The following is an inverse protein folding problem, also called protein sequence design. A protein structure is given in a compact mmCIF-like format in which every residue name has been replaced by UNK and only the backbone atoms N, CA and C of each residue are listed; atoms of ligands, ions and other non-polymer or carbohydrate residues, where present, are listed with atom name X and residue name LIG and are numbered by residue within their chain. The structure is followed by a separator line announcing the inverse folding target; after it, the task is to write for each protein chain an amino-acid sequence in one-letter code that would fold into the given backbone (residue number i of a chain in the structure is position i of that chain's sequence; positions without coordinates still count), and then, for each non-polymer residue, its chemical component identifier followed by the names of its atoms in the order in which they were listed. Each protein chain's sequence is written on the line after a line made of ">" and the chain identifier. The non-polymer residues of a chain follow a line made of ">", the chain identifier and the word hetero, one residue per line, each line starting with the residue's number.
data_IF_481628739452
#
_entry.id   IF_481628739452
#
_cell.length_a   1.000
_cell.length_b   1.000
_cell.length_c   1.000
_cell.angle_alpha   90.00
_cell.angle_beta   90.00
_cell.angle_gamma   90.00
#
_symmetry.space_group_name_H-M   'P 1'
#
loop_
_entity.id
_entity.type
_entity.pdbx_description
1 polymer ?
#
# COMPACT_ATOMS: atom_id res chain seq x y z
N UNK A 1 -5.27 -15.98 -22.37
CA UNK A 1 -3.96 -15.96 -21.46
C UNK A 1 -3.07 -15.10 -21.69
N UNK A 2 -3.11 -13.81 -20.84
CA UNK A 2 -2.02 -13.09 -21.31
C UNK A 2 -0.82 -13.32 -19.68
N UNK A 3 0.69 -12.81 -20.15
CA UNK A 3 1.51 -12.59 -19.32
C UNK A 3 2.51 -11.43 -18.93
N UNK A 4 2.88 -10.78 -18.15
CA UNK A 4 2.90 -9.67 -17.80
C UNK A 4 4.20 -9.85 -16.43
N UNK A 5 5.27 -9.14 -17.46
CA UNK A 5 6.46 -9.01 -16.60
C UNK A 5 7.13 -7.87 -15.95
N UNK A 6 6.32 -7.72 -14.43
CA UNK A 6 6.04 -6.49 -13.56
C UNK A 6 7.54 -6.03 -12.83
N UNK A 7 7.74 -4.97 -12.75
CA UNK A 7 8.61 -4.07 -11.71
C UNK A 7 7.95 -3.35 -10.92
N UNK A 8 8.45 -3.22 -9.88
CA UNK A 8 7.69 -2.19 -8.44
C UNK A 8 9.58 -1.69 -7.77
N UNK A 9 9.82 -0.63 -7.97
CA UNK A 9 10.54 0.33 -7.41
C UNK A 9 10.34 1.71 -6.94
N UNK A 10 8.92 1.70 -6.34
CA UNK A 10 8.68 3.31 -6.18
C UNK A 10 8.71 3.97 -4.60
N UNK A 11 10.05 2.97 -3.66
CA UNK A 11 10.10 3.44 -2.52
C UNK A 11 11.59 2.69 -1.93
N UNK A 12 11.29 1.82 -1.38
CA UNK A 12 12.52 1.12 -0.67
C UNK A 12 12.62 -0.77 -0.86
N UNK A 13 11.59 -0.97 -1.78
CA UNK A 13 11.23 -2.95 -2.08
C UNK A 13 11.96 -2.42 -3.72
N UNK A 14 12.83 -3.63 -4.01
CA UNK A 14 13.29 -3.61 -5.48
C UNK A 14 12.80 -5.12 -5.65
N UNK A 15 11.44 -4.89 -6.20
CA UNK A 15 10.71 -5.87 -6.83
C UNK A 15 10.29 -6.40 -8.33
N UNK A 16 10.61 -7.82 -8.65
CA UNK A 16 9.98 -8.34 -10.11
C UNK A 16 9.43 -9.34 -9.87
N UNK A 17 8.15 -9.58 -10.65
CA UNK A 17 7.15 -10.97 -10.55
C UNK A 17 6.64 -11.07 -12.26
N UNK A 18 6.56 -12.20 -12.07
CA UNK A 18 5.86 -12.29 -13.70
C UNK A 18 4.09 -13.08 -13.14
N UNK A 19 3.52 -12.55 -13.79
CA UNK A 19 2.02 -12.73 -13.27
C UNK A 19 1.11 -13.32 -14.64
N UNK A 20 0.75 -13.94 -14.62
CA UNK A 20 -0.73 -14.22 -16.28
C UNK A 20 -1.50 -14.71 -15.37
N UNK A 21 -3.29 -14.94 -16.11
CA UNK A 21 -4.56 -14.58 -16.00
C UNK A 21 -5.30 -15.38 -17.35
N UNK A 22 -5.90 -16.01 -16.75
CA UNK A 22 -7.20 -16.62 -17.32
C UNK A 22 -8.29 -16.49 -17.09
N UNK A 23 -8.67 -15.48 -18.01
CA UNK A 23 -10.61 -14.95 -17.86
C UNK A 23 -9.97 -14.30 -16.23
N UNK A 24 -10.63 -14.14 -15.23
CA UNK A 24 -10.97 -13.91 -14.23
C UNK A 24 -9.97 -14.24 -12.91
N UNK A 25 -9.12 -15.63 -13.21
CA UNK A 25 -7.88 -15.73 -12.28
C UNK A 25 -6.68 -15.62 -12.51
N UNK A 26 -6.05 -15.07 -11.69
CA UNK A 26 -5.03 -14.90 -11.69
C UNK A 26 -3.88 -15.81 -11.23
N UNK A 27 -2.49 -15.54 -11.26
CA UNK A 27 -1.51 -16.65 -10.91
C UNK A 27 -0.45 -15.72 -11.08
N UNK A 28 0.26 -16.06 -9.64
CA UNK A 28 1.32 -15.31 -9.78
C UNK A 28 2.65 -16.79 -10.18
N UNK A 29 3.74 -16.53 -11.08
CA UNK A 29 4.47 -17.72 -11.24
C UNK A 29 5.71 -17.29 -10.60
N UNK A 30 6.43 -15.91 -10.23
CA UNK A 30 7.44 -15.63 -9.24
C UNK A 30 7.24 -13.83 -8.97
N UNK A 31 7.75 -13.99 -7.81
CA UNK A 31 7.73 -12.61 -7.44
C UNK A 31 8.70 -12.92 -6.13
N UNK A 32 10.00 -11.74 -6.74
CA UNK A 32 11.10 -11.51 -6.12
C UNK A 32 10.76 -10.09 -5.59
N UNK A 33 11.25 -9.92 -4.10
CA UNK A 33 11.16 -9.31 -3.63
C UNK A 33 12.80 -9.08 -3.30
N UNK A 34 13.33 -7.70 -3.41
CA UNK A 34 14.68 -7.44 -2.25
C UNK A 34 14.43 -5.89 -1.64
N UNK A 35 14.36 -6.12 -0.19
CA UNK A 35 13.54 -5.17 0.81
C UNK A 35 15.18 -4.70 1.23
N UNK A 36 15.41 -3.33 1.05
CA UNK A 36 16.32 -2.27 1.79
C UNK A 36 15.81 -1.58 3.28
N UNK A 37 14.87 -2.50 3.70
CA UNK A 37 14.33 -1.94 5.67
C UNK A 37 15.73 -1.93 6.01
N UNK A 38 17.27 -2.87 5.69
CA UNK A 38 17.93 -2.83 6.79
C UNK A 38 18.89 -1.64 6.24
N UNK A 39 18.84 -1.51 5.26
CA UNK A 39 20.10 0.10 4.79
C UNK A 39 19.41 0.79 5.26
N UNK A 40 18.38 1.06 5.49
CA UNK A 40 17.21 2.53 5.62
C UNK A 40 17.30 2.57 7.40
N UNK A 41 17.53 1.17 8.40
CA UNK A 41 17.24 1.16 9.52
C UNK A 41 18.22 2.22 10.30
N UNK A 42 19.36 2.50 10.26
CA UNK A 42 20.23 3.24 10.51
C UNK A 42 19.77 4.93 10.42
N UNK A 43 18.99 5.02 9.54
CA UNK A 43 18.45 6.52 9.36
C UNK A 43 17.01 6.37 10.07
N UNK A 44 16.56 5.60 10.46
CA UNK A 44 14.94 5.19 10.92
C UNK A 44 14.17 5.89 9.86
N UNK A 45 14.51 5.69 8.66
CA UNK A 45 13.17 5.80 7.73
C UNK A 45 13.92 6.07 6.29
N UNK A 46 13.60 6.21 5.48
CA UNK A 46 14.26 5.66 3.58
C UNK A 46 14.75 6.88 3.30
N UNK A 47 15.88 6.93 2.91
CA UNK A 47 16.44 7.98 2.56
C UNK A 47 16.58 7.69 0.73
N UNK A 48 15.86 8.79 0.22
CA UNK A 48 15.35 8.48 -1.11
C UNK A 48 16.78 8.22 -2.34
N UNK A 49 18.12 9.15 -2.28
CA UNK A 49 19.05 8.21 -2.89
C UNK A 49 19.76 7.81 -2.66
N UNK A 50 19.86 6.61 -0.99
CA UNK A 50 20.48 5.63 -1.06
C UNK A 50 18.96 4.41 -1.80
N UNK A 51 18.25 4.42 -1.92
CA UNK A 51 17.36 3.71 -2.50
C UNK A 51 17.04 3.46 -3.79
N UNK A 52 16.89 5.30 -4.21
CA UNK A 52 17.31 5.11 -5.75
C UNK A 52 18.88 4.11 -6.35
N UNK A 53 19.97 4.44 -5.67
CA UNK A 53 20.98 3.51 -5.85
C UNK A 53 20.81 1.88 -5.12
N UNK A 54 20.37 1.79 -4.28
CA UNK A 54 20.17 0.38 -3.65
C UNK A 54 19.64 -0.30 -5.36
N UNK A 55 18.30 0.25 -5.90
CA UNK A 55 17.67 -0.31 -6.67
C UNK A 55 18.64 -0.63 -8.62
N UNK A 56 19.09 -0.09 -8.41
CA UNK A 56 19.95 0.23 -9.48
C UNK A 56 21.39 -0.96 -9.27
N UNK A 57 21.30 -1.68 -8.09
CA UNK A 57 22.78 -2.62 -7.61
C UNK A 57 21.73 -4.17 -7.41
N UNK A 58 20.20 -3.72 -7.27
CA UNK A 58 19.47 -5.02 -6.78
C UNK A 58 18.61 -5.65 -8.14
N UNK A 59 18.51 -4.55 -8.73
CA UNK A 59 17.47 -4.91 -9.95
C UNK A 59 17.31 -6.22 -11.11
N UNK A 60 19.28 -5.84 -11.48
CA UNK A 60 19.50 -7.28 -12.10
C UNK A 60 19.48 -8.44 -12.29
N UNK A 61 19.74 -8.77 -10.92
CA UNK A 61 19.41 -9.87 -9.84
C UNK A 61 18.19 -10.34 -9.62
N UNK A 62 17.32 -9.05 -9.29
CA UNK A 62 15.84 -9.24 -8.91
C UNK A 62 14.99 -10.23 -10.27
N UNK A 63 15.63 -9.50 -11.60
CA UNK A 63 15.11 -9.78 -12.80
C UNK A 63 15.17 -11.09 -13.06
N UNK A 64 16.67 -11.41 -13.15
CA UNK A 64 17.19 -12.78 -13.30
C UNK A 64 17.01 -13.83 -12.36
N UNK A 65 16.73 -13.48 -11.47
CA UNK A 65 16.19 -14.36 -10.39
C UNK A 65 14.25 -15.10 -11.22
N UNK A 66 13.52 -13.61 -10.74
CA UNK A 66 12.18 -13.91 -11.35
C UNK A 66 11.97 -14.44 -12.36
N UNK A 67 12.49 -14.69 -13.39
CA UNK A 67 13.05 -15.45 -14.88
C UNK A 67 13.10 -16.42 -14.38
N UNK A 68 14.40 -17.32 -13.64
CA UNK A 68 14.47 -18.07 -13.66
C UNK A 68 13.56 -19.02 -12.74
N UNK A 69 12.57 -18.43 -11.48
CA UNK A 69 11.74 -19.11 -11.15
C UNK A 69 10.34 -19.13 -11.40
N UNK A 70 10.24 -18.62 -12.51
CA UNK A 70 8.92 -18.57 -13.62
C UNK A 70 9.14 -19.62 -14.32
N UNK A 71 10.89 -20.26 -14.70
CA UNK A 71 10.69 -21.03 -16.05
C UNK A 71 10.08 -20.63 -17.18
N UNK A 72 10.05 -18.98 -17.33
CA UNK A 72 9.26 -18.20 -18.54
C UNK A 72 10.10 -17.90 -18.90
N UNK A 73 10.70 -17.65 -20.17
CA UNK A 73 11.61 -16.97 -20.96
C UNK A 73 11.05 -15.91 -21.15
N UNK A 74 11.84 -14.41 -21.73
CA UNK A 74 11.01 -13.56 -21.93
C UNK A 74 10.57 -13.10 -23.37
N UNK A 75 11.03 -13.73 -24.24
CA UNK A 75 10.15 -14.14 -25.18
C UNK A 75 8.62 -14.65 -25.04
N UNK A 76 7.84 -15.52 -24.48
CA UNK A 76 6.96 -15.61 -23.35
C UNK A 76 6.03 -15.12 -22.92
N UNK A 77 6.74 -13.78 -22.77
CA UNK A 77 6.29 -12.23 -22.01
C UNK A 77 5.11 -11.50 -22.74
N UNK A 78 3.90 -11.45 -23.00
CA UNK A 78 3.02 -10.55 -23.56
C UNK A 78 3.30 -8.66 -23.36
N UNK A 79 3.52 -8.54 -22.09
CA UNK A 79 3.78 -7.38 -21.77
C UNK A 79 4.66 -6.76 -20.52
N UNK A 80 5.24 -5.81 -20.95
CA UNK A 80 6.27 -5.14 -19.92
C UNK A 80 5.31 -3.99 -18.67
N UNK A 81 5.13 -4.24 -17.56
CA UNK A 81 4.98 -3.63 -16.67
C UNK A 81 5.86 -2.63 -15.74
N UNK A 82 5.71 -1.43 -15.03
CA UNK A 82 6.61 -1.08 -13.98
C UNK A 82 5.65 0.31 -13.26
N UNK A 83 5.67 0.64 -12.14
CA UNK A 83 5.43 1.56 -11.59
C UNK A 83 5.89 2.98 -11.82
N UNK A 84 5.28 3.74 -12.51
CA UNK A 84 5.52 5.41 -13.06
C UNK A 84 5.18 6.31 -12.03
N UNK A 85 3.95 6.14 -11.11
CA UNK A 85 3.79 7.35 -9.98
C UNK A 85 2.46 6.58 -9.08
N UNK A 86 2.48 7.28 -8.05
CA UNK A 86 3.13 7.92 -7.20
C UNK A 86 4.57 6.93 -6.76
N UNK A 87 5.64 7.62 -6.32
CA UNK A 87 6.49 7.56 -5.47
C UNK A 87 7.76 8.26 -5.02
N UNK A 88 8.94 7.97 -5.05
CA UNK A 88 10.15 8.22 -5.04
C UNK A 88 10.75 8.36 -6.59
N UNK A 89 10.86 9.55 -6.99
CA UNK A 89 11.12 9.76 -8.45
C UNK A 89 12.53 9.35 -8.99
N UNK A 90 13.41 9.02 -7.92
CA UNK A 90 14.93 8.17 -8.67
C UNK A 90 14.65 6.68 -8.34
N UNK A 91 13.80 6.03 -7.82
CA UNK A 91 13.51 5.20 -7.62
C UNK A 91 12.48 4.48 -8.57
N UNK A 92 11.72 5.51 -9.08
CA UNK A 92 10.64 4.83 -10.24
C UNK A 92 11.21 4.88 -11.05
N UNK A 93 12.43 5.56 -11.63
CA UNK A 93 13.07 5.71 -13.20
C UNK A 93 13.93 4.79 -13.06
N UNK A 94 14.56 4.65 -12.31
CA UNK A 94 15.10 3.07 -12.49
C UNK A 94 14.17 1.98 -12.32
N UNK A 95 13.36 1.70 -12.52
CA UNK A 95 11.82 0.98 -12.58
C UNK A 95 11.44 1.11 -14.18
N UNK A 96 11.13 2.46 -13.93
CA UNK A 96 10.52 2.78 -15.56
C UNK A 96 11.27 2.92 -16.76
N UNK A 97 12.62 3.08 -16.55
CA UNK A 97 13.76 2.63 -18.09
C UNK A 97 14.19 1.61 -17.62
N UNK A 98 14.02 0.54 -16.72
CA UNK A 98 14.57 -1.00 -17.04
C UNK A 98 13.34 -1.84 -17.87
N UNK A 99 12.10 -1.49 -17.36
CA UNK A 99 11.15 -1.41 -18.39
C UNK A 99 11.22 -1.44 -19.88
N UNK A 100 11.11 0.07 -20.06
CA UNK A 100 11.06 0.27 -21.46
C UNK A 100 11.82 0.05 -21.96
N UNK A 101 13.53 -0.43 -21.58
CA UNK A 101 14.74 -0.59 -22.70
C UNK A 101 14.23 -2.09 -22.43
N UNK A 102 13.96 -2.82 -21.79
CA UNK A 102 13.10 -4.57 -21.58
C UNK A 102 12.15 -3.96 -23.25
N UNK A 103 10.84 -3.47 -23.21
CA UNK A 103 10.38 -3.34 -24.00
C UNK A 103 10.88 -2.99 -25.64
N UNK A 104 11.83 -1.85 -25.54
CA UNK A 104 12.57 -1.93 -26.86
C UNK A 104 13.35 -3.17 -27.36
N UNK A 105 13.60 -3.85 -26.26
CA UNK A 105 14.92 -5.39 -26.82
C UNK A 105 13.83 -6.09 -27.18
N UNK A 106 12.54 -6.47 -26.54
CA UNK A 106 12.27 -7.13 -26.87
C UNK A 106 11.18 -7.30 -27.79
N UNK A 107 10.49 -6.31 -28.33
CA UNK A 107 9.26 -5.44 -29.45
C UNK A 107 8.57 -5.92 -28.66
N UNK A 108 8.22 -5.22 -27.19
CA UNK A 108 6.98 -5.93 -26.01
C UNK A 108 6.23 -4.35 -26.01
N UNK A 109 5.00 -4.42 -25.44
CA UNK A 109 4.11 -3.12 -25.33
C UNK A 109 4.66 -2.65 -23.52
N UNK A 110 4.42 -1.55 -23.65
CA UNK A 110 4.43 -1.03 -22.08
C UNK A 110 3.17 -0.68 -21.53
N UNK A 111 3.50 -0.92 -20.27
CA UNK A 111 2.24 -0.47 -19.28
C UNK A 111 2.84 0.47 -18.08
N UNK A 112 2.76 1.61 -18.15
CA UNK A 112 3.08 2.16 -16.67
C UNK A 112 1.95 2.52 -15.93
N UNK A 113 2.22 1.67 -14.38
CA UNK A 113 1.11 1.31 -13.28
C UNK A 113 1.62 2.69 -12.58
N UNK A 114 0.06 3.22 -11.94
CA UNK A 114 -0.08 3.30 -10.48
C UNK A 114 -0.20 2.82 -9.53
N UNK A 115 1.04 3.31 -8.54
CA UNK A 115 1.28 2.10 -7.64
C UNK A 115 0.26 1.60 -6.79
N UNK A 116 -0.64 2.28 -6.55
CA UNK A 116 -2.08 2.66 -5.51
C UNK A 116 -3.36 1.69 -6.49
N UNK A 117 -2.92 1.65 -8.05
CA UNK A 117 -4.01 0.47 -8.33
C UNK A 117 -3.05 -0.59 -8.29
N UNK A 118 -1.99 -1.17 -8.24
CA UNK A 118 -1.50 -2.11 -7.70
C UNK A 118 -1.77 -2.42 -6.65
N UNK A 119 -1.56 -1.83 -5.25
CA UNK A 119 -2.41 -2.21 -3.90
C UNK A 119 -3.25 -2.71 -4.41
N UNK A 120 -4.27 -1.92 -5.05
CA UNK A 120 -6.10 -2.25 -5.01
C UNK A 120 -6.09 -3.68 -5.87
N UNK A 121 -5.13 -4.07 -6.83
CA UNK A 121 -5.45 -5.17 -7.17
C UNK A 121 -4.52 -6.39 -6.53
N UNK A 122 -3.54 -6.13 -5.73
CA UNK A 122 -3.43 -6.92 -4.74
C UNK A 122 -4.70 -8.41 -4.59
N UNK A 123 -6.06 -7.95 -3.82
CA UNK A 123 -7.19 -8.26 -4.16
C UNK A 123 -7.52 -9.52 -5.29
N UNK A 124 -7.15 -9.31 -6.46
CA UNK A 124 -7.38 -10.02 -7.96
C UNK A 124 -6.91 -11.63 -7.20
N UNK A 125 -5.07 -11.38 -6.45
CA UNK A 125 -5.17 -12.95 -5.93
C UNK A 125 -6.42 -13.66 -5.47
N UNK A 126 -7.02 -13.38 -4.28
CA UNK A 126 -8.05 -13.94 -3.50
C UNK A 126 -9.29 -14.43 -4.47
N UNK A 127 -9.08 -15.48 -4.21
CA UNK A 127 -10.60 -16.24 -4.82
C UNK A 127 -11.99 -16.04 -4.95
N UNK A 128 -12.33 -14.72 -3.83
CA UNK A 128 -13.58 -14.24 -3.27
C UNK A 128 -13.54 -12.75 -3.79
N UNK A 129 -12.31 -12.04 -4.51
CA UNK A 129 -12.73 -10.48 -4.74
C UNK A 129 -13.84 -10.36 -5.05
N UNK A 130 -14.46 -9.27 -4.67
CA UNK A 130 -15.83 -8.41 -4.94
C UNK A 130 -16.06 -8.10 -6.76
N UNK A 131 -16.92 -8.44 -7.49
CA UNK A 131 -17.25 -8.31 -8.77
C UNK A 131 -17.80 -6.63 -8.87
N UNK A 132 -19.06 -6.56 -7.97
CA UNK A 132 -20.20 -5.01 -7.92
C UNK A 132 -18.75 -3.86 -7.03
N UNK A 133 -19.41 -3.44 -7.52
CA UNK A 133 -18.79 -1.70 -6.89
C UNK A 133 -18.40 -2.19 -5.17
N UNK A 134 -17.52 -1.52 -4.83
CA UNK A 134 -17.09 -2.26 -3.52
C UNK A 134 -16.05 -0.67 -2.73
N UNK A 135 -15.76 -0.64 -1.03
CA UNK A 135 -14.94 0.57 -0.41
C UNK A 135 -13.52 -0.67 -0.84
N UNK A 136 -12.60 0.43 -1.04
CA UNK A 136 -11.17 0.10 -0.20
C UNK A 136 -10.24 0.98 0.74
N UNK A 137 -10.25 0.37 1.87
CA UNK A 137 -9.36 1.05 2.48
C UNK A 137 -7.83 0.36 2.35
N UNK A 138 -7.29 1.42 1.61
CA UNK A 138 -5.78 1.29 1.52
C UNK A 138 -4.89 2.14 2.39
N UNK A 139 -4.14 1.22 3.27
CA UNK A 139 -3.32 1.78 4.37
C UNK A 139 -2.19 0.98 4.48
N UNK A 140 -1.20 2.29 4.13
CA UNK A 140 0.22 1.46 3.51
C UNK A 140 1.34 2.69 4.81
N UNK A 141 2.62 2.40 4.40
CA UNK A 141 3.50 3.59 5.27
C UNK A 141 3.15 4.76 4.45
N UNK A 142 3.14 5.09 3.67
CA UNK A 142 2.99 6.74 2.39
C UNK A 142 1.32 7.07 2.51
N UNK A 143 0.57 5.89 2.68
CA UNK A 143 -1.08 6.29 2.09
C UNK A 143 -2.01 5.53 2.91
N UNK A 144 -2.87 6.66 3.63
CA UNK A 144 -4.42 5.70 4.72
C UNK A 144 -5.47 6.77 3.34
N UNK A 145 -6.37 5.90 2.44
CA UNK A 145 -7.33 6.00 1.90
C UNK A 145 -8.34 5.33 1.35
N UNK A 146 -9.51 5.94 1.85
CA UNK A 146 -10.77 5.48 1.30
C UNK A 146 -11.21 5.50 -0.33
N UNK A 147 -11.51 4.51 -0.92
CA UNK A 147 -11.37 4.82 -2.03
C UNK A 147 -12.57 3.80 -3.09
N UNK A 148 -13.78 4.79 -3.74
CA UNK A 148 -14.77 4.37 -3.79
C UNK A 148 -14.28 3.22 -5.45
N UNK A 149 -14.35 2.02 -5.44
CA UNK A 149 -14.31 1.42 -6.77
C UNK A 149 -15.39 0.67 -7.34
N UNK A 150 -16.19 1.52 -8.37
CA UNK A 150 -17.34 1.15 -9.01
C UNK A 150 -17.17 -0.27 -9.91
N UNK A 151 -18.49 -0.51 -10.74
CA UNK A 151 -18.35 -2.20 -11.36
C UNK A 151 -17.49 -1.51 -12.89
N UNK A 152 -17.54 -0.19 -13.36
CA UNK A 152 -16.76 0.04 -13.83
C UNK A 152 -15.09 -0.09 -14.09
N UNK A 153 -14.92 -0.34 -12.65
CA UNK A 153 -13.44 -0.25 -12.23
C UNK A 153 -12.70 1.43 -12.44
N UNK A 154 -14.25 2.31 -12.39
CA UNK A 154 -13.13 3.41 -12.43
C UNK A 154 -12.99 3.27 -10.15
N UNK A 155 -12.21 5.02 -10.25
CA UNK A 155 -11.95 5.02 -8.77
C UNK A 155 -12.01 6.35 -8.13
N UNK A 156 -12.65 6.80 -7.30
CA UNK A 156 -13.17 7.84 -6.41
C UNK A 156 -12.73 8.12 -5.21
N UNK A 157 -12.03 8.73 -4.51
CA UNK A 157 -11.94 9.04 -2.81
C UNK A 157 -12.57 9.37 -2.49
N UNK A 158 -12.63 8.56 -1.54
CA UNK A 158 -13.89 9.49 -0.70
C UNK A 158 -13.58 9.85 0.70
N UNK A 159 -11.87 9.68 1.28
CA UNK A 159 -11.28 9.87 2.33
C UNK A 159 -10.29 10.04 2.22
N UNK A 160 -9.31 10.64 2.75
CA UNK A 160 -7.74 10.29 2.95
C UNK A 160 -7.04 10.99 4.14
N UNK A 161 -6.02 10.72 4.27
CA UNK A 161 -5.36 11.45 5.52
C UNK A 161 -4.65 12.54 5.35
N UNK A 162 -5.08 13.95 6.11
CA UNK A 162 -4.90 15.36 6.10
C UNK A 162 -3.12 15.55 6.50
N UNK A 163 -2.45 14.79 7.50
CA UNK A 163 -1.70 14.35 7.85
C UNK A 163 -0.24 13.31 8.00
N UNK A 164 -0.20 12.71 9.03
CA UNK A 164 0.86 11.43 8.88
C UNK A 164 -0.05 10.61 7.87
N UNK A 165 0.55 9.35 7.46
CA UNK A 165 -0.43 8.02 7.17
C UNK A 165 -0.35 7.07 8.07
N UNK A 166 -1.44 6.43 8.30
CA UNK A 166 -1.22 5.14 9.52
C UNK A 166 0.32 4.60 9.49
N UNK A 167 1.13 4.30 8.50
CA UNK A 167 2.38 3.06 8.75
C UNK A 167 2.92 4.51 9.22
N UNK A 168 3.43 5.40 8.64
CA UNK A 168 3.94 6.83 8.62
C UNK A 168 3.84 6.71 10.25
N UNK A 169 2.51 6.89 11.41
CA UNK A 169 2.74 7.01 12.41
C UNK A 169 3.27 5.69 13.28
N UNK A 170 2.91 4.53 12.93
CA UNK A 170 3.18 3.05 13.31
C UNK A 170 5.18 3.71 13.11
N UNK A 171 5.37 3.99 12.74
CA UNK A 171 7.23 4.25 12.55
C UNK A 171 7.71 5.02 13.61
N UNK A 172 6.50 6.42 13.32
CA UNK A 172 7.06 7.43 14.24
C UNK A 172 6.95 7.21 15.95
N UNK A 173 5.80 6.51 15.82
CA UNK A 173 5.34 5.93 17.24
C UNK A 173 6.66 5.14 17.87
N UNK A 174 6.86 4.02 16.77
CA UNK A 174 7.74 2.94 17.15
C UNK A 174 9.39 3.66 17.70
N UNK A 175 9.90 4.35 17.08
CA UNK A 175 11.14 5.39 17.18
C UNK A 175 10.70 5.67 18.38
N UNK A 176 9.68 6.42 18.80
CA UNK A 176 9.61 7.09 20.25
C UNK A 176 9.60 6.16 21.23
N UNK A 177 9.17 4.91 21.50
CA UNK A 177 9.29 3.82 22.30
C UNK A 177 10.68 3.13 22.38
N UNK A 178 11.50 3.78 21.45
CA UNK A 178 12.88 2.71 21.25
C UNK A 178 12.51 1.48 20.49
N UNK A 179 11.46 1.05 19.51
CA UNK A 179 11.32 0.15 19.20
C UNK A 179 12.04 0.09 17.76
N UNK A 180 12.49 -1.26 17.13
CA UNK A 180 13.38 -1.52 15.70
C UNK A 180 12.30 -1.03 14.45
N UNK A 181 12.81 -0.19 13.77
CA UNK A 181 12.22 -0.31 12.57
C UNK A 181 11.84 -1.16 11.36
N UNK A 182 10.59 -1.48 10.34
CA UNK A 182 9.96 -0.69 10.73
C UNK A 182 8.75 -1.31 11.71
N UNK A 183 8.53 0.42 12.26
CA UNK A 183 7.21 0.31 13.28
C UNK A 183 6.13 -0.53 13.41
N UNK A 184 5.72 -0.55 12.38
CA UNK A 184 4.28 -1.45 12.62
C UNK A 184 4.87 -2.78 13.07
N UNK A 185 5.31 -3.99 12.42
CA UNK A 185 5.28 -4.77 13.11
C UNK A 185 6.26 -4.88 14.48
N UNK A 186 7.36 -3.79 14.87
CA UNK A 186 7.52 -4.11 16.22
C UNK A 186 6.45 -3.66 16.97
N UNK A 187 5.66 -2.44 16.67
CA UNK A 187 4.38 -2.16 17.60
C UNK A 187 3.83 -3.89 18.06
N UNK A 188 3.31 -3.87 16.89
CA UNK A 188 2.19 -5.52 16.86
C UNK A 188 2.68 -6.31 18.14
N UNK A 189 4.28 -6.68 17.78
CA UNK A 189 5.16 -7.63 18.22
C UNK A 189 4.74 -7.34 19.83
N UNK A 190 5.01 -5.77 20.40
CA UNK A 190 4.68 -5.72 21.47
C UNK A 190 4.27 -5.17 22.16
N UNK A 191 2.65 -5.12 21.28
CA UNK A 191 1.66 -4.57 22.30
C UNK A 191 1.21 -5.70 22.14
N UNK A 192 1.13 -7.29 21.81
CA UNK A 192 1.01 -8.59 22.53
C UNK A 192 0.87 -9.08 23.76
N UNK A 193 2.07 -8.17 24.75
CA UNK A 193 2.15 -8.17 25.88
C UNK A 193 1.08 -7.03 26.74
N UNK A 194 0.83 -6.34 25.97
CA UNK A 194 0.59 -4.87 26.87
C UNK A 194 -1.31 -5.01 27.07
N UNK A 195 -1.50 -4.12 27.93
CA UNK A 195 -3.13 -3.79 27.94
C UNK A 195 -3.33 -3.38 26.97
N UNK A 196 -4.43 -3.21 25.90
CA UNK A 196 -5.28 -2.18 25.01
C UNK A 196 -5.81 -1.08 25.81
N UNK A 197 -6.35 -1.38 27.36
CA UNK A 197 -7.59 -0.69 27.30
C UNK A 197 -6.56 0.30 28.49
N UNK A 198 -5.49 0.59 29.13
CA UNK A 198 -4.57 1.05 29.83
C UNK A 198 -4.42 2.63 29.77
N UNK A 199 -4.05 3.05 28.53
CA UNK A 199 -3.98 4.16 28.10
C UNK A 199 -5.47 4.86 27.58
N UNK A 200 -6.07 5.48 27.69
CA UNK A 200 -6.55 6.77 26.86
C UNK A 200 -6.65 7.59 25.87
N UNK A 201 -5.98 6.53 24.38
CA UNK A 201 -5.14 7.85 23.47
C UNK A 201 -6.42 8.45 23.16
N UNK A 202 -6.61 9.61 22.39
CA UNK A 202 -7.55 10.16 21.28
C UNK A 202 -7.50 9.94 20.21
N UNK A 203 -8.89 9.56 19.84
CA UNK A 203 -9.15 9.46 18.22
C UNK A 203 -9.23 10.55 17.50
N UNK A 204 -8.06 11.03 16.98
CA UNK A 204 -8.27 12.07 16.11
C UNK A 204 -9.12 12.53 15.45
N UNK A 205 -9.98 13.77 15.36
CA UNK A 205 -10.95 14.07 14.39
C UNK A 205 -10.37 15.92 13.53
N UNK A 206 -11.10 15.73 12.45
CA UNK A 206 -10.58 16.99 11.93
C UNK A 206 -11.87 17.42 11.65
N UNK A 207 -11.45 18.88 12.37
CA UNK A 207 -12.79 19.88 12.23
C UNK A 207 -13.36 19.93 10.59
N UNK A 208 -14.23 20.19 10.35
CA UNK A 208 -14.81 20.71 9.30
C UNK A 208 -15.19 22.19 9.46
N UNK A 209 -15.18 22.99 8.84
CA UNK A 209 -15.03 24.15 8.13
C UNK A 209 -16.40 25.07 8.93
N UNK A 210 -16.84 23.84 8.78
CA UNK A 210 -19.14 24.24 9.12
C UNK A 210 -19.32 24.19 10.39
N UNK A 211 -18.13 23.82 11.20
CA UNK A 211 -18.47 23.21 12.97
C UNK A 211 -19.10 21.70 13.33
N UNK A 212 -18.45 21.02 11.96
CA UNK A 212 -18.41 19.38 12.37
C UNK A 212 -16.79 18.81 11.98
N UNK A 213 -17.18 17.50 11.93
CA UNK A 213 -16.01 16.91 11.24
C UNK A 213 -16.06 16.25 10.20
N UNK A 214 -14.37 16.27 9.51
CA UNK A 214 -15.05 15.17 8.64
C UNK A 214 -15.47 13.71 8.56
N UNK A 215 -16.38 13.51 8.24
CA UNK A 215 -16.49 12.15 8.44
C UNK A 215 -15.50 11.00 7.68
N UNK A 216 -14.91 11.32 7.14
CA UNK A 216 -14.30 9.81 6.42
C UNK A 216 -12.63 9.80 6.15
N UNK A 217 -12.46 11.31 6.57
CA UNK A 217 -11.01 12.10 6.46
C UNK A 217 -10.12 11.24 8.01
N UNK A 218 -8.63 10.95 8.11
CA UNK A 218 -8.04 10.46 8.68
C UNK A 218 -6.91 11.86 9.01
N UNK A 219 -5.98 11.64 10.72
CA UNK A 219 -5.26 12.08 11.33
C UNK A 219 -4.84 11.34 12.06
N UNK A 220 -3.39 11.53 12.27
CA UNK A 220 -2.70 10.31 12.76
C UNK A 220 -1.56 11.61 13.93
N UNK A 221 -1.33 12.89 13.41
CA UNK A 221 -0.24 13.23 14.07
C UNK A 221 -0.54 13.77 15.25
N UNK A 222 -1.91 13.92 15.97
CA UNK A 222 -2.35 14.64 17.19
C UNK A 222 -1.99 13.36 17.64
N UNK A 223 -2.11 11.99 17.71
CA UNK A 223 -2.72 10.72 18.34
C UNK A 223 -0.68 10.23 18.19
N UNK A 224 0.30 10.87 17.81
CA UNK A 224 1.62 10.55 18.04
C UNK A 224 1.94 12.09 19.31
N UNK A 225 1.31 13.27 18.88
CA UNK A 225 2.09 13.88 19.85
C UNK A 225 1.29 13.00 21.08
N UNK A 226 0.00 12.69 21.34
CA UNK A 226 -0.37 12.42 22.74
C UNK A 226 0.65 11.08 23.19
N UNK A 227 0.46 10.26 22.70
CA UNK A 227 1.86 9.31 22.87
C UNK A 227 3.54 9.64 23.25
N UNK A 228 3.63 10.97 22.75
CA UNK A 228 5.08 11.80 23.14
C UNK A 228 4.91 12.61 24.59
N UNK A 229 3.72 13.13 24.85
CA UNK A 229 3.13 13.30 25.94
C UNK A 229 3.25 12.89 26.68
N UNK A 230 2.30 11.32 26.80
CA UNK A 230 2.52 10.27 27.55
C UNK A 230 3.78 9.76 27.85
N UNK A 231 4.72 9.77 27.02
CA UNK A 231 5.96 9.19 27.47
C UNK A 231 6.69 10.50 28.55
N UNK A 232 6.69 11.71 28.09
CA UNK A 232 7.61 12.46 28.63
C UNK A 232 6.95 12.64 30.32
N UNK A 233 5.68 12.87 30.67
CA UNK A 233 4.91 12.56 31.41
C UNK A 233 5.46 11.78 32.57
N UNK A 234 5.15 10.19 32.07
CA UNK A 234 5.85 9.07 33.12
C UNK A 234 7.30 9.49 33.32
N UNK A 235 8.04 10.14 32.23
CA UNK A 235 9.57 9.73 32.84
C UNK A 235 9.66 11.13 33.69
N UNK A 236 8.93 12.04 33.46
CA UNK A 236 9.34 12.97 34.79
C UNK A 236 8.78 12.92 36.08
N UNK A 237 8.21 12.03 36.20
CA UNK A 237 7.73 11.05 37.55
C UNK A 237 8.58 10.13 37.68
N UNK A 238 9.41 10.04 37.51
CA UNK A 238 10.58 9.01 37.21
C UNK A 238 10.03 7.44 37.56
N UNK A 239 9.04 7.11 36.72
CA UNK A 239 8.74 5.81 36.65
C UNK A 239 9.00 5.40 35.06
N UNK A 240 8.90 4.07 34.97
CA UNK A 240 9.18 2.94 34.26
C UNK A 240 8.23 3.52 33.07
N UNK A 241 8.59 3.71 31.85
CA UNK A 241 7.55 3.64 30.64
C UNK A 241 7.05 2.16 30.27
N UNK A 242 5.74 1.90 30.36
CA UNK A 242 5.34 0.66 29.85
C UNK A 242 5.05 0.97 28.47
N UNK A 243 6.38 0.61 28.05
CA UNK A 243 5.79 0.12 26.58
C UNK A 243 5.02 -0.41 25.61
N UNK A 244 4.84 -2.15 26.52
CA UNK A 244 4.38 -2.88 25.97
C UNK A 244 2.41 -2.00 25.92
N UNK A 245 2.05 -1.77 26.75
CA UNK A 245 0.85 -1.13 27.43
C UNK A 245 0.61 -0.25 26.59
N UNK A 246 1.70 0.94 26.37
CA UNK A 246 1.50 2.32 25.17
C UNK A 246 1.69 1.71 23.74
N UNK A 247 1.89 0.64 23.45
CA UNK A 247 1.83 0.26 21.88
C UNK A 247 0.85 -0.73 21.92
N UNK A 248 -0.15 -1.25 23.01
CA UNK A 248 -1.59 -1.69 22.98
C UNK A 248 -2.28 -0.89 22.28
N UNK A 249 -2.57 0.01 23.70
CA UNK A 249 -3.79 1.29 23.41
C UNK A 249 -3.53 2.08 22.29
N UNK A 250 -1.99 2.10 21.29
CA UNK A 250 -1.82 3.05 20.01
C UNK A 250 -1.98 2.47 18.63
N UNK A 251 -1.94 1.43 19.26
CA UNK A 251 -2.54 0.10 17.97
C UNK A 251 -4.22 0.10 18.24
N UNK A 252 -4.67 -0.35 19.49
CA UNK A 252 -5.80 0.00 18.91
C UNK A 252 -6.64 0.64 18.74
N UNK A 253 -6.11 2.12 18.98
CA UNK A 253 -7.16 3.43 18.75
C UNK A 253 -6.23 3.81 17.02
N UNK A 254 -5.70 3.01 16.64
CA UNK A 254 -5.43 3.52 15.22
C UNK A 254 -5.99 2.72 14.52
N UNK A 255 -6.50 0.77 14.76
CA UNK A 255 -7.45 0.10 14.38
C UNK A 255 -8.77 0.24 14.43
N UNK A 256 -9.27 1.09 15.36
CA UNK A 256 -10.81 1.81 15.98
C UNK A 256 -10.87 2.92 14.95
N UNK A 257 -9.91 4.35 14.94
CA UNK A 257 -10.36 4.92 13.72
C UNK A 257 -10.78 4.64 12.56
N UNK A 258 -9.31 3.74 11.79
CA UNK A 258 -9.38 2.94 10.61
C UNK A 258 -10.81 2.36 10.19
N UNK A 259 -11.24 1.41 11.54
CA UNK A 259 -12.20 0.95 11.05
C UNK A 259 -13.74 1.81 11.13
N UNK A 260 -13.83 2.47 12.14
CA UNK A 260 -14.76 3.26 12.29
C UNK A 260 -15.39 4.36 10.90
N UNK A 261 -14.36 4.74 10.09
CA UNK A 261 -14.43 5.35 9.39
C UNK A 261 -14.47 4.79 8.03
N UNK A 262 -14.13 3.30 8.09
CA UNK A 262 -14.02 2.63 6.87
C UNK A 262 -16.07 2.27 6.91
N UNK A 263 -16.15 1.63 8.04
CA UNK A 263 -17.41 1.03 7.86
C UNK A 263 -18.87 2.54 7.58
N UNK A 264 -18.38 3.63 8.42
CA UNK A 264 -19.31 4.35 8.26
C UNK A 264 -19.31 4.66 6.63
N UNK A 265 -17.87 5.16 5.74
CA UNK A 265 -18.18 5.34 4.74
C UNK A 265 -18.62 4.07 3.65
N UNK A 266 -18.26 3.38 4.11
CA UNK A 266 -19.37 2.21 3.06
C UNK A 266 -20.38 2.07 4.05
N UNK A 267 -21.79 2.35 4.57
CA UNK A 267 -22.70 2.61 4.95
C UNK A 267 -23.13 4.11 4.20
N UNK A 268 -22.85 4.91 3.99
CA UNK A 268 -23.16 6.00 3.89
C UNK A 268 -23.01 5.75 2.00
N UNK A 269 -22.40 5.58 1.50
CA UNK A 269 -22.25 5.00 -0.08
C UNK A 269 -22.98 3.89 -0.13
N UNK A 270 -24.16 3.05 0.13
CA UNK A 270 -24.59 1.86 0.48
C UNK A 270 -23.76 0.66 -0.20
N UNK A 271 -22.33 0.55 0.43
CA UNK A 271 -21.70 -0.80 -0.35
C UNK A 271 -21.31 -1.51 0.86
N UNK A 272 -22.10 -2.89 0.06
CA UNK A 272 -21.82 -4.41 0.88
C UNK A 272 -20.76 -4.67 1.38
N UNK A 273 -19.05 -4.26 0.31
CA UNK A 273 -18.34 -4.95 0.40
C UNK A 273 -17.15 -4.04 0.66
N UNK A 274 -16.34 -4.60 1.66
CA UNK A 274 -15.36 -3.54 1.93
C UNK A 274 -13.73 -4.70 1.76
N UNK A 275 -13.10 -4.05 0.98
CA UNK A 275 -11.52 -4.48 0.61
C UNK A 275 -11.02 -3.52 1.20
N UNK A 276 -9.77 -4.61 2.19
CA UNK A 276 -8.76 -4.03 3.13
C UNK A 276 -6.79 -4.09 2.24
N UNK A 277 -6.40 -3.19 1.56
CA UNK A 277 -4.89 -3.22 1.18
C UNK A 277 -3.74 -3.01 2.06
N UNK A 278 -2.70 -3.23 1.33
CA UNK A 278 -1.15 -1.92 1.95
C UNK A 278 -0.81 -2.90 3.26
N UNK A 279 0.42 -2.65 3.34
CA UNK A 279 1.17 -2.93 3.96
C UNK A 279 0.26 -2.75 5.62
N UNK A 280 -0.05 -2.14 5.92
CA UNK A 280 -1.00 -1.64 7.54
C UNK A 280 -2.17 -2.62 7.64
N UNK A 281 -2.44 -3.36 6.17
CA UNK A 281 -3.38 -4.51 6.42
C UNK A 281 -2.90 -5.67 6.56
N UNK A 282 -1.69 -5.99 7.02
CA UNK A 282 -1.44 -7.14 7.49
C UNK A 282 -1.21 -7.18 9.10
N UNK A 283 -1.60 -5.55 9.84
CA UNK A 283 -1.60 -6.10 10.82
C UNK A 283 -3.30 -6.50 11.68
N UNK A 284 -2.94 -8.00 12.59
CA UNK A 284 -3.43 -8.53 13.08
C UNK A 284 -4.90 -8.16 13.57
N UNK A 285 -5.11 -6.90 15.04
CA UNK A 285 -5.57 -6.22 15.29
C UNK A 285 -6.56 -5.39 14.67
N UNK A 286 -6.42 -4.93 13.17
CA UNK A 286 -6.97 -3.94 12.32
C UNK A 286 -7.93 -5.17 11.70
N UNK A 287 -7.19 -6.51 11.06
CA UNK A 287 -7.78 -7.41 10.55
C UNK A 287 -9.64 -7.75 11.26
N UNK A 288 -8.74 -8.02 12.39
CA UNK A 288 -9.93 -9.33 13.45
C UNK A 288 -11.02 -7.85 13.86
N UNK A 289 -10.75 -6.71 14.25
CA UNK A 289 -11.73 -5.38 14.40
C UNK A 289 -12.23 -5.25 13.07
N UNK A 290 -11.56 -5.22 11.89
CA UNK A 290 -12.82 -4.87 10.51
C UNK A 290 -13.54 -5.85 10.33
N UNK A 291 -13.05 -7.40 10.04
CA UNK A 291 -14.04 -8.40 10.23
C UNK A 291 -14.91 -8.53 11.16
N UNK A 292 -15.08 -7.95 12.40
CA UNK A 292 -16.11 -8.07 13.48
C UNK A 292 -16.87 -7.02 13.60
N UNK A 293 -16.23 -5.99 13.38
CA UNK A 293 -17.50 -4.59 13.24
C UNK A 293 -18.14 -4.35 11.82
N UNK A 294 -17.52 -5.00 10.88
CA UNK A 294 -18.20 -5.14 9.55
C UNK A 294 -19.02 -6.46 9.55
N UNK A 295 -19.29 -7.55 9.99
CA UNK A 295 -19.95 -8.28 10.08
C UNK A 295 -21.41 -7.77 10.91
N UNK A 296 -21.54 -6.78 11.99
CA UNK A 296 -22.86 -6.22 12.62
C UNK A 296 -23.51 -5.50 11.70
N UNK A 297 -22.72 -5.32 10.89
CA UNK A 297 -23.34 -4.31 9.60
C UNK A 297 -23.74 -4.76 8.45
N UNK A 298 -23.53 -6.44 8.05
CA UNK A 298 -23.60 -6.90 6.75
C UNK A 298 -23.08 -6.32 6.15
N UNK A 299 -21.60 -5.95 6.17
CA UNK A 299 -20.66 -6.01 5.16
C UNK A 299 -19.60 -7.14 5.59
N UNK A 300 -19.14 -7.41 3.67
CA UNK A 300 -18.12 -8.28 3.72
C UNK A 300 -17.06 -7.96 3.72
N UNK A 301 -15.94 -8.09 4.49
CA UNK A 301 -14.48 -7.88 4.35
C UNK A 301 -13.82 -9.24 3.48
N UNK A 302 -12.88 -8.11 2.73
CA UNK A 302 -12.21 -9.29 1.81
C UNK A 302 -10.48 -8.30 2.16
N UNK A 303 -9.65 -9.51 2.53
CA UNK A 303 -8.48 -8.50 2.95
C UNK A 303 -7.65 -9.73 1.60
N UNK A 304 -6.78 -8.39 1.55
CA UNK A 304 -5.59 -9.11 0.59
C UNK A 304 -4.75 -9.88 1.34
N UNK A 305 -3.80 -11.35 0.74
CA UNK A 305 -3.45 -12.07 0.63
C UNK A 305 -1.84 -11.06 1.58
N UNK A 306 -1.69 -11.72 3.43
CA UNK A 306 -0.67 -11.48 3.60
C UNK A 306 1.00 -10.82 2.89
N UNK A 307 0.96 -11.90 2.01
CA UNK A 307 2.26 -12.07 1.45
C UNK A 307 2.17 -10.94 0.34
N UNK A 308 1.15 -10.10 0.12
CA UNK A 308 0.49 -8.99 -0.90
C UNK A 308 0.42 -7.99 -0.46
N UNK A 309 0.54 -7.71 1.32
CA UNK A 309 0.01 -6.48 1.50
C UNK A 309 1.78 -5.20 1.56
N UNK A 310 2.44 -6.06 1.94
CA UNK A 310 3.50 -4.55 1.14
C UNK A 310 4.18 -4.71 -0.66
N UNK A 311 5.01 -3.20 -0.39
CA UNK A 311 5.00 -3.28 -1.90
C UNK A 311 5.86 -4.33 -2.37
N UNK A 312 5.53 -4.94 -4.00
CA UNK A 312 5.49 -6.07 -4.19
C UNK A 312 5.03 -6.23 -5.59
N UNK A 313 6.30 -6.59 -6.94
CA UNK A 313 5.55 -6.47 -8.15
C UNK A 313 4.60 -7.22 -8.81
N UNK A 314 4.00 -8.26 -8.24
CA UNK A 314 2.52 -9.24 -8.43
C UNK A 314 1.69 -8.07 -8.55
N UNK A 315 1.53 -7.30 -7.46
CA UNK A 315 0.71 -6.02 -7.31
C UNK A 315 0.49 -5.46 -8.68
N UNK A 316 1.60 -4.99 -9.05
CA UNK A 316 1.90 -4.35 -10.39
C UNK A 316 1.06 -4.88 -11.82
N UNK A 317 1.71 -6.36 -11.72
CA UNK A 317 1.33 -6.94 -12.63
C UNK A 317 0.03 -7.31 -12.64
N UNK A 318 -0.86 -7.87 -11.91
CA UNK A 318 -1.97 -7.80 -11.76
C UNK A 318 -2.99 -6.59 -11.96
N UNK A 319 -2.26 -5.70 -11.78
CA UNK A 319 -3.04 -4.35 -12.22
C UNK A 319 -2.80 -3.73 -13.77
N UNK A 320 -2.19 -4.36 -14.52
CA UNK A 320 -1.83 -4.46 -15.76
C UNK A 320 -2.31 -5.09 -16.43
N UNK A 321 -2.63 -6.86 -16.12
CA UNK A 321 -3.29 -7.11 -16.64
C UNK A 321 -4.65 -7.30 -16.63
N UNK A 322 -5.55 -6.80 -15.94
CA UNK A 322 -6.46 -6.17 -15.76
C UNK A 322 -6.43 -5.11 -16.18
N UNK A 323 -6.08 -4.16 -16.52
CA UNK A 323 -6.34 -3.21 -17.31
C UNK A 323 -6.02 -3.35 -19.11
N UNK A 324 -5.52 -4.88 -19.62
CA UNK A 324 -5.46 -5.14 -20.82
C UNK A 324 -6.67 -5.78 -20.98
N UNK A 325 -7.12 -6.71 -19.98
CA UNK A 325 -8.42 -7.38 -19.96
C UNK A 325 -9.67 -6.90 -20.42
N UNK A 326 -9.67 -5.11 -19.48
CA UNK A 326 -10.91 -4.64 -19.72
C UNK A 326 -11.04 -3.19 -20.41
N UNK A 327 -9.58 -2.58 -20.81
CA UNK A 327 -9.81 -1.18 -21.38
C UNK A 327 -8.53 -1.43 -22.80
N UNK A 328 -8.09 -2.53 -23.30
CA UNK A 328 -6.77 -2.62 -24.42
C UNK A 328 -6.18 -0.84 -24.47
N UNK A 329 -5.53 -0.62 -23.11
CA UNK A 329 -4.91 0.63 -23.01
C UNK A 329 -3.57 0.80 -23.13
N UNK A 330 -2.65 0.61 -23.65
CA UNK A 330 -0.95 0.74 -23.40
C UNK A 330 -0.57 2.14 -23.39
N UNK A 331 0.31 2.26 -22.38
CA UNK A 331 1.40 3.35 -22.33
C UNK A 331 2.65 3.59 -23.33
N UNK A 332 2.54 4.96 -23.38
CA UNK A 332 3.62 5.76 -24.43
C UNK A 332 4.76 5.25 -23.67
N UNK A 333 6.06 4.53 -24.53
CA UNK A 333 7.28 4.80 -24.40
C UNK A 333 7.90 5.94 -23.98
N UNK A 334 7.72 7.14 -24.38
CA UNK A 334 8.03 8.40 -23.80
C UNK A 334 7.13 8.48 -22.40
N UNK A 335 6.15 7.89 -22.30
CA UNK A 335 5.76 8.72 -20.03
C UNK A 335 6.58 8.55 -19.17
N UNK A 336 7.08 9.90 -18.92
CA UNK A 336 7.94 9.78 -18.10
C UNK A 336 7.29 9.06 -16.23
N UNK A 337 7.50 9.67 -15.26
CA UNK A 337 7.56 9.41 -13.81
C UNK A 337 7.33 9.93 -12.80
N UNK A 338 6.09 10.22 -12.16
CA UNK A 338 5.89 11.14 -11.34
C UNK A 338 5.60 10.61 -10.19
N UNK A 339 6.67 12.10 -9.26
CA UNK A 339 6.07 11.52 -7.71
C UNK A 339 5.11 11.55 -6.71
N UNK A 340 4.01 12.31 -7.56
CA UNK A 340 2.55 12.80 -7.12
C UNK A 340 1.70 12.34 -8.24
N UNK A 341 0.77 11.73 -8.06
CA UNK A 341 -0.28 11.84 -9.25
C UNK A 341 -1.40 11.27 -8.51
N UNK A 342 -2.96 11.86 -8.34
CA UNK A 342 -3.43 11.28 -7.82
C UNK A 342 -4.31 9.69 -8.35
N UNK A 343 -4.79 8.72 -7.35
CA UNK A 343 -5.49 7.74 -8.03
C UNK A 343 -6.96 7.98 -9.11
N UNK A 344 -7.60 8.80 -8.82
CA UNK A 344 -8.42 9.85 -10.12
C UNK A 344 -7.72 9.62 -11.11
N UNK A 345 -6.82 10.20 -11.05
CA UNK A 345 -5.86 10.35 -12.31
C UNK A 345 -5.18 9.60 -12.85
N UNK A 346 -5.02 7.97 -12.49
CA UNK A 346 -4.41 7.26 -12.67
C UNK A 346 -4.98 6.79 -14.44
N UNK A 347 -5.84 7.00 -14.83
CA UNK A 347 -6.60 6.89 -16.35
C UNK A 347 -5.23 7.79 -17.26
N UNK A 348 -5.43 8.97 -16.87
CA UNK A 348 -3.86 9.90 -18.13
C UNK A 348 -2.76 9.07 -18.17
N UNK A 349 -2.31 7.77 -17.32
CA UNK A 349 -1.06 6.77 -17.83
C UNK A 349 -1.36 6.56 -19.04
N UNK A 350 -2.58 6.10 -19.57
CA UNK A 350 -2.55 5.54 -21.16
C UNK A 350 -3.56 6.49 -21.95
N UNK A 351 -3.05 7.77 -21.47
CA UNK A 351 -3.50 8.56 -23.32
C UNK A 351 -2.78 8.80 -23.90
N UNK A 352 -2.87 9.18 -25.10
CA UNK A 352 -1.83 9.55 -26.32
C UNK A 352 -0.83 10.45 -26.03
N UNK A 353 -1.18 11.11 -24.82
CA UNK A 353 -0.53 12.69 -24.81
C UNK A 353 -0.43 12.49 -22.94
N UNK A 354 0.35 11.84 -22.56
CA UNK A 354 0.79 11.26 -20.88
C UNK A 354 0.94 12.94 -20.56
N UNK A 355 -0.05 13.79 -18.87
CA UNK A 355 0.73 14.38 -18.26
C UNK A 355 2.05 14.54 -18.30
N UNK A 356 3.05 14.12 -18.53
CA UNK A 356 4.27 14.14 -17.85
C UNK A 356 5.41 13.05 -18.82
#
# INVERSE_FOLDING_TARGET
>A
MHKVLAIETSCDETSVSIVSNIGDTFRIHSNIIASQIEDHSKWGGVVPELAARKHLELLPFVLDRALEESKIKIEEIDYIASTVAPGLVGCLRVGSITARSLCMLHSKPFLGIHHLEGHLSSILFSENYPKKSFLTLLVSGGHTELIKVDEGREMERLGKSFDDAAGEAFDKVGRLLGLSYPGGPAIEKIAKNGDPLKFNLPKCRISDKKGGFLKYDFSFSGLKTAVLRLVEKINLEGKIVPVPDIAASFERVVAEVLVERTIRCAKDHSLDNVVVVGGVAANNTLRKMMISEASKKSIKVHLAPLNLCTDNAAMIGAAALFRVNFRDHLSSLKLGVSGRLSIEQAHTLYDENPPF
#
